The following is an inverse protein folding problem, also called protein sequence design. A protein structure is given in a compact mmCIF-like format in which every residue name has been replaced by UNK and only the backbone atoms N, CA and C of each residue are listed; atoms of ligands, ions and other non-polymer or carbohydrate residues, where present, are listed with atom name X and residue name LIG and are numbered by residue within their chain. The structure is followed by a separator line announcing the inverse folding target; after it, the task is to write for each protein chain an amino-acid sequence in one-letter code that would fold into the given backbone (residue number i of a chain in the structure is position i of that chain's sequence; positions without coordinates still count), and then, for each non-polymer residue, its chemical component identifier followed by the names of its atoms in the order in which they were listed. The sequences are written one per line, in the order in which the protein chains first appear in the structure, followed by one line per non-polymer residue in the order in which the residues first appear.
data_IF_479977128658
#
_entry.id   IF_479977128658
#
_cell.length_a   1.000
_cell.length_b   1.000
_cell.length_c   1.000
_cell.angle_alpha   90.00
_cell.angle_beta   90.00
_cell.angle_gamma   90.00
#
_symmetry.space_group_name_H-M   'P 1'
#
loop_
_entity.id
_entity.type
_entity.pdbx_description
1 polymer ?
#
# COMPACT_ATOMS: atom_id res chain seq x y z
N UNK A 1 10.12 -26.64 7.84
CA UNK A 1 8.83 -26.50 7.83
C UNK A 1 8.27 -28.10 7.90
N UNK A 2 8.29 -28.69 6.22
CA UNK A 2 7.77 -29.94 6.49
C UNK A 2 8.50 -30.70 7.05
N UNK A 3 9.52 -31.64 7.64
CA UNK A 3 10.10 -31.83 8.82
C UNK A 3 9.29 -32.03 9.53
N UNK A 4 8.93 -30.34 10.50
CA UNK A 4 8.11 -30.44 11.62
C UNK A 4 6.65 -31.38 11.15
N UNK A 5 6.16 -30.82 10.24
CA UNK A 5 5.00 -31.24 9.65
C UNK A 5 5.44 -32.98 9.58
N UNK A 6 5.62 -33.69 9.15
CA UNK A 6 6.46 -35.02 9.08
C UNK A 6 6.21 -35.71 10.58
N UNK A 7 6.67 -35.06 11.39
CA UNK A 7 6.95 -35.66 12.64
C UNK A 7 5.08 -34.93 13.49
N UNK A 8 4.11 -34.76 13.34
CA UNK A 8 3.03 -34.22 13.41
C UNK A 8 2.34 -35.40 12.28
N UNK A 9 3.06 -36.41 11.50
CA UNK A 9 1.79 -37.21 11.30
C UNK A 9 1.18 -36.87 9.45
N UNK A 10 1.76 -35.44 9.29
CA UNK A 10 1.26 -34.81 7.96
C UNK A 10 2.36 -34.67 7.28
N UNK A 11 2.10 -34.69 5.82
CA UNK A 11 2.68 -34.70 4.86
C UNK A 11 2.91 -33.28 3.80
N UNK A 12 3.21 -32.34 3.66
CA UNK A 12 3.09 -31.37 2.89
C UNK A 12 3.69 -31.13 1.62
N UNK A 13 3.00 -30.87 0.60
CA UNK A 13 3.57 -31.09 -1.01
C UNK A 13 3.22 -28.95 -1.48
N UNK A 14 3.99 -29.24 -1.63
CA UNK A 14 4.23 -27.46 -2.25
C UNK A 14 4.02 -27.50 -3.48
N UNK A 15 3.45 -26.48 -4.46
CA UNK A 15 2.80 -26.85 -5.51
C UNK A 15 3.16 -25.11 -6.53
N UNK A 16 4.46 -24.88 -6.73
CA UNK A 16 4.51 -23.50 -7.58
C UNK A 16 3.50 -23.82 -8.92
N UNK A 17 2.76 -22.56 -8.99
CA UNK A 17 1.91 -22.59 -10.03
C UNK A 17 2.23 -21.47 -11.14
N UNK A 18 3.39 -20.57 -10.75
CA UNK A 18 3.85 -19.66 -11.44
C UNK A 18 2.96 -18.47 -11.20
N UNK A 19 2.49 -17.99 -9.61
CA UNK A 19 1.83 -16.92 -9.79
C UNK A 19 0.38 -17.02 -10.74
N UNK A 20 -0.41 -18.34 -11.36
CA UNK A 20 -1.74 -18.21 -12.13
C UNK A 20 -2.64 -18.57 -10.77
N UNK A 21 -3.10 -16.83 -10.27
CA UNK A 21 -3.86 -17.21 -9.20
C UNK A 21 -5.26 -17.74 -9.47
N UNK A 22 -5.86 -17.21 -11.06
CA UNK A 22 -7.03 -17.86 -10.90
C UNK A 22 -7.25 -19.54 -11.36
N UNK A 23 -6.49 -19.94 -11.70
CA UNK A 23 -5.75 -21.27 -11.57
C UNK A 23 -5.71 -22.35 -9.69
N UNK A 24 -5.20 -21.38 -9.62
CA UNK A 24 -5.02 -21.75 -7.41
C UNK A 24 -5.78 -21.50 -7.19
N UNK A 25 -6.88 -20.52 -7.19
CA UNK A 25 -8.54 -20.49 -6.56
C UNK A 25 -9.53 -21.33 -7.07
N UNK A 26 -9.08 -22.02 -7.98
CA UNK A 26 -10.42 -22.96 -8.99
C UNK A 26 -9.95 -24.01 -8.43
N UNK A 27 -8.75 -24.56 -8.18
CA UNK A 27 -7.79 -25.69 -7.61
C UNK A 27 -8.33 -26.04 -5.86
N UNK A 28 -8.37 -25.00 -5.23
CA UNK A 28 -9.00 -24.36 -3.97
C UNK A 28 -10.52 -25.17 -3.62
N UNK A 29 -11.28 -24.04 -4.61
CA UNK A 29 -12.44 -24.57 -4.40
C UNK A 29 -13.21 -26.15 -4.86
N UNK A 30 -12.03 -26.96 -5.65
CA UNK A 30 -12.34 -28.63 -5.84
C UNK A 30 -11.83 -29.28 -4.92
N UNK A 31 -11.37 -28.63 -3.30
CA UNK A 31 -10.39 -29.67 -2.94
C UNK A 31 -9.20 -30.18 -3.01
N UNK A 32 -8.43 -29.68 -3.89
CA UNK A 32 -7.13 -30.21 -5.02
C UNK A 32 -6.14 -29.60 -3.64
N UNK A 33 -6.28 -28.33 -3.75
CA UNK A 33 -5.44 -27.47 -2.61
C UNK A 33 -6.66 -27.36 -1.23
N UNK A 34 -5.43 -27.73 -0.09
CA UNK A 34 -6.42 -27.72 0.72
C UNK A 34 -5.51 -26.42 1.65
N UNK A 35 -4.82 -25.55 1.08
CA UNK A 35 -4.18 -24.18 1.70
C UNK A 35 -3.08 -23.72 -0.19
N UNK A 36 -3.45 -22.61 0.06
CA UNK A 36 -2.74 -21.25 -0.69
C UNK A 36 -2.29 -20.27 -0.11
N UNK A 37 -1.82 -19.66 -1.22
CA UNK A 37 -0.65 -18.08 -0.44
C UNK A 37 -1.31 -17.11 -1.51
N UNK A 38 -1.71 -16.23 -1.40
CA UNK A 38 -1.80 -14.88 -2.19
C UNK A 38 -2.12 -13.63 -1.53
N UNK A 39 -1.72 -12.11 -2.22
CA UNK A 39 -1.81 -10.85 -1.36
C UNK A 39 -3.60 -10.94 -1.31
N UNK A 40 -3.71 -10.05 -0.40
CA UNK A 40 -5.14 -9.92 -0.17
C UNK A 40 -5.80 -9.26 -1.55
N UNK A 41 -5.38 -8.46 -2.04
CA UNK A 41 -6.43 -7.98 -3.91
C UNK A 41 -6.20 -9.00 -4.42
N UNK A 42 -5.30 -9.48 -4.87
CA UNK A 42 -5.54 -10.85 -5.38
C UNK A 42 -6.52 -12.10 -4.96
N UNK A 43 -6.54 -12.12 -3.80
CA UNK A 43 -7.78 -13.03 -3.28
C UNK A 43 -8.69 -12.42 -3.43
N UNK A 44 -9.54 -11.19 -3.17
CA UNK A 44 -10.56 -10.41 -3.67
C UNK A 44 -11.04 -10.36 -4.97
N UNK A 45 -9.87 -10.36 -5.75
CA UNK A 45 -10.24 -10.18 -7.50
C UNK A 45 -10.30 -11.77 -7.92
N UNK A 46 -9.67 -12.40 -7.69
CA UNK A 46 -9.84 -13.98 -8.02
C UNK A 46 -10.51 -14.88 -7.40
N UNK A 47 -10.69 -14.84 -6.18
CA UNK A 47 -11.28 -15.49 -5.16
C UNK A 47 -12.71 -15.57 -5.58
N UNK A 48 -13.73 -14.12 -5.76
CA UNK A 48 -14.67 -13.67 -6.32
C UNK A 48 -15.28 -14.45 -7.21
N UNK A 49 -14.44 -15.27 -8.72
CA UNK A 49 -14.67 -15.95 -9.40
C UNK A 49 -14.99 -17.53 -9.23
N UNK A 50 -14.10 -17.82 -8.17
CA UNK A 50 -14.52 -19.17 -7.28
C UNK A 50 -15.45 -19.17 -6.40
N UNK A 51 -15.90 -18.17 -5.78
CA UNK A 51 -17.15 -17.68 -4.95
C UNK A 51 -16.19 -17.87 -3.46
N UNK A 52 -14.73 -17.06 -3.30
CA UNK A 52 -14.56 -17.26 -1.86
C UNK A 52 -14.64 -18.70 -1.33
N UNK A 53 -13.54 -19.78 -1.70
CA UNK A 53 -13.84 -21.28 -1.55
C UNK A 53 -12.96 -21.04 -0.08
N UNK A 54 -11.75 -20.38 0.16
CA UNK A 54 -11.13 -20.29 0.94
C UNK A 54 -11.41 -19.16 2.32
N UNK A 55 -10.79 -19.17 3.53
CA UNK A 55 -10.90 -18.38 4.27
C UNK A 55 -9.31 -17.76 4.59
N UNK A 56 -9.35 -16.99 5.04
CA UNK A 56 -7.79 -16.15 5.69
C UNK A 56 -7.85 -16.63 7.23
N UNK A 57 -6.85 -17.60 7.43
CA UNK A 57 -6.22 -18.40 8.53
C UNK A 57 -5.16 -17.67 9.22
N UNK A 58 -4.30 -16.85 8.31
CA UNK A 58 -3.16 -16.22 8.99
C UNK A 58 -2.41 -14.89 7.72
N UNK A 59 -1.72 -13.91 8.20
CA UNK A 59 -1.43 -13.24 7.53
C UNK A 59 0.15 -13.64 7.69
N UNK A 60 0.99 -13.75 6.77
CA UNK A 60 2.49 -14.42 6.10
C UNK A 60 3.14 -12.94 6.42
N UNK A 61 3.25 -12.02 5.82
CA UNK A 61 4.09 -10.93 5.62
C UNK A 61 3.49 -9.19 4.83
N UNK A 62 4.02 -8.63 5.06
CA UNK A 62 3.20 -7.27 4.12
C UNK A 62 4.92 -6.72 3.60
N UNK A 63 4.70 -6.60 2.50
CA UNK A 63 5.66 -5.83 1.22
C UNK A 63 5.75 -4.78 2.12
N UNK A 64 7.34 -4.70 2.39
CA UNK A 64 7.91 -3.15 3.06
C UNK A 64 8.55 -3.12 2.41
N UNK A 65 8.77 -3.00 0.76
CA UNK A 65 10.32 -2.65 0.04
C UNK A 65 10.23 -3.40 -1.47
N UNK A 66 9.68 -4.67 -1.15
CA UNK A 66 9.50 -5.79 -2.16
C UNK A 66 8.77 -5.31 -3.46
N UNK A 67 7.98 -4.26 -3.36
CA UNK A 67 7.10 -4.01 -4.54
C UNK A 67 7.71 -2.37 -4.57
N UNK A 68 7.82 -1.80 -6.49
CA UNK A 68 7.97 -0.40 -6.62
C UNK A 68 7.87 -0.35 -7.89
N UNK A 69 7.29 1.41 -8.23
CA UNK A 69 7.14 2.05 -9.08
C UNK A 69 8.53 2.76 -9.66
N UNK A 70 8.90 2.11 -10.55
CA UNK A 70 10.28 3.21 -11.34
C UNK A 70 10.60 3.71 -12.29
N UNK A 71 11.18 4.60 -12.55
CA UNK A 71 11.21 5.52 -13.76
C UNK A 71 12.13 5.81 -14.51
N UNK A 72 12.49 6.14 -15.23
CA UNK A 72 13.38 6.66 -16.31
C UNK A 72 13.60 7.97 -15.90
N UNK A 73 14.81 8.70 -15.02
CA UNK A 73 14.78 10.05 -14.44
C UNK A 73 14.74 11.27 -15.66
N UNK A 74 15.49 10.80 -16.92
CA UNK A 74 15.36 11.62 -17.51
C UNK A 74 14.14 11.56 -18.61
N UNK A 75 12.87 11.35 -18.39
CA UNK A 75 11.08 11.34 -18.41
C UNK A 75 10.46 11.53 -17.18
N UNK A 76 10.89 10.84 -16.11
CA UNK A 76 9.71 11.29 -14.92
C UNK A 76 10.53 11.35 -13.75
N UNK A 77 10.30 12.49 -13.46
CA UNK A 77 11.25 13.27 -12.19
C UNK A 77 9.98 12.91 -10.41
N UNK A 78 9.33 12.39 -10.50
CA UNK A 78 8.20 12.67 -9.53
C UNK A 78 6.61 12.01 -9.92
N UNK A 79 6.03 11.32 -8.56
CA UNK A 79 4.60 11.01 -9.05
C UNK A 79 3.94 12.57 -10.01
N UNK A 80 3.96 13.76 -9.45
CA UNK A 80 3.45 14.84 -9.74
C UNK A 80 3.56 14.84 -11.68
N UNK A 81 4.92 14.38 -12.20
CA UNK A 81 5.45 14.58 -13.43
C UNK A 81 4.34 13.78 -14.35
N UNK A 82 3.69 12.82 -13.92
CA UNK A 82 3.07 11.50 -14.35
C UNK A 82 1.52 12.24 -14.52
N UNK A 83 0.98 13.10 -13.92
CA UNK A 83 0.17 14.35 -13.62
C UNK A 83 -0.07 14.78 -15.25
N UNK A 84 1.46 15.41 -15.74
CA UNK A 84 1.46 16.92 -16.40
C UNK A 84 2.11 16.61 -18.13
N UNK A 85 2.71 15.39 -18.29
CA UNK A 85 3.53 14.72 -19.40
C UNK A 85 2.48 14.32 -20.47
N UNK A 86 2.38 14.86 -21.35
CA UNK A 86 1.87 14.99 -22.85
C UNK A 86 2.57 14.15 -24.08
N UNK A 87 2.45 13.21 -24.65
CA UNK A 87 1.60 12.23 -24.45
C UNK A 87 2.18 11.59 -22.95
N UNK A 88 1.05 10.96 -21.83
CA UNK A 88 1.16 10.01 -20.77
C UNK A 88 2.31 8.93 -21.52
N UNK A 89 2.95 8.85 -20.11
CA UNK A 89 4.66 7.86 -20.17
C UNK A 89 3.81 6.52 -20.39
N UNK A 90 4.30 5.43 -20.88
CA UNK A 90 3.93 4.06 -21.03
C UNK A 90 4.30 3.31 -19.98
N UNK A 91 3.86 2.60 -19.42
CA UNK A 91 4.21 1.92 -18.02
C UNK A 91 3.90 0.56 -18.12
N UNK A 92 5.09 -0.60 -17.78
CA UNK A 92 4.97 -1.79 -17.85
C UNK A 92 4.91 -2.38 -16.20
N UNK A 93 3.60 -3.46 -16.50
CA UNK A 93 3.04 -3.83 -15.30
C UNK A 93 2.62 -5.19 -15.35
N UNK A 94 2.83 -6.22 -14.53
CA UNK A 94 1.97 -7.66 -14.46
C UNK A 94 0.57 -7.24 -14.30
N UNK A 95 -0.45 -7.70 -14.97
CA UNK A 95 -1.82 -7.48 -14.83
C UNK A 95 -2.38 -8.59 -13.63
N UNK A 96 -3.24 -8.11 -12.82
CA UNK A 96 -4.34 -9.53 -11.93
C UNK A 96 -2.92 -9.50 -10.73
N UNK A 97 -2.18 -8.44 -10.59
CA UNK A 97 -1.24 -8.94 -9.28
C UNK A 97 -0.69 -7.82 -8.75
N UNK A 98 0.16 -7.67 -7.62
CA UNK A 98 0.55 -6.64 -6.31
C UNK A 98 0.51 -5.37 -7.54
N UNK A 99 1.47 -6.00 -8.48
CA UNK A 99 2.58 -4.49 -9.11
C UNK A 99 1.15 -4.00 -10.20
N UNK A 100 0.01 -4.40 -10.45
CA UNK A 100 -1.55 -3.78 -11.16
C UNK A 100 -1.86 -2.83 -9.63
N UNK A 101 -1.91 -3.91 -8.34
CA UNK A 101 -2.66 -2.86 -7.60
C UNK A 101 -1.89 -2.15 -6.70
N UNK A 102 -0.73 -1.57 -6.92
CA UNK A 102 0.14 -0.82 -6.42
C UNK A 102 -0.01 0.54 -7.57
N UNK A 103 0.16 0.28 -8.75
CA UNK A 103 -0.54 1.52 -9.54
C UNK A 103 -1.51 1.55 -9.88
N UNK A 104 -2.62 0.99 -9.40
CA UNK A 104 -4.12 1.16 -8.99
C UNK A 104 -4.39 2.18 -8.08
N UNK A 105 -3.65 1.70 -6.70
CA UNK A 105 -3.51 2.52 -5.23
C UNK A 105 -2.79 3.98 -5.80
N UNK A 106 -1.78 3.78 -6.33
CA UNK A 106 -1.04 4.91 -6.72
C UNK A 106 -2.03 6.22 -7.37
N UNK A 107 -2.34 5.29 -8.53
CA UNK A 107 -3.42 6.02 -9.70
C UNK A 107 -4.69 7.51 -8.45
N UNK A 108 -5.12 6.84 -7.93
CA UNK A 108 -6.69 6.86 -7.21
C UNK A 108 -5.90 7.72 -6.15
N UNK A 109 -4.65 7.59 -5.16
CA UNK A 109 -4.46 8.67 -4.28
C UNK A 109 -3.78 9.77 -4.66
N UNK A 110 -2.66 9.72 -5.99
CA UNK A 110 -2.34 10.94 -6.68
C UNK A 110 -3.00 11.44 -7.65
N UNK A 111 -4.17 11.28 -7.71
CA UNK A 111 -4.98 11.82 -8.77
C UNK A 111 -4.44 11.61 -10.39
N UNK A 112 -3.84 10.59 -10.51
CA UNK A 112 -2.73 9.84 -11.95
C UNK A 112 -4.41 9.62 -12.84
N UNK A 113 -3.45 9.71 -14.08
CA UNK A 113 -4.88 9.56 -15.39
C UNK A 113 -4.84 8.04 -15.90
N UNK A 114 -4.35 7.67 -15.18
CA UNK A 114 -4.00 6.15 -15.81
C UNK A 114 -5.36 5.38 -15.16
N UNK A 115 -5.99 4.09 -16.07
CA UNK A 115 -7.14 3.97 -15.75
C UNK A 115 -8.20 4.45 -16.06
N UNK A 116 -8.54 5.77 -16.35
CA UNK A 116 -9.61 6.65 -16.92
C UNK A 116 -9.79 6.36 -17.90
N UNK A 117 -11.00 6.18 -18.48
CA UNK A 117 -11.79 6.46 -19.69
C UNK A 117 -10.85 4.72 -20.61
N UNK A 118 -11.36 5.13 -21.85
CA UNK A 118 -10.99 4.07 -23.20
C UNK A 118 -9.59 4.01 -23.34
N UNK A 119 -8.49 5.23 -22.83
CA UNK A 119 -7.26 5.20 -23.77
C UNK A 119 -6.78 4.17 -22.75
N UNK A 120 -6.19 3.23 -23.73
CA UNK A 120 -5.05 2.00 -22.99
C UNK A 120 -3.46 2.15 -23.62
N UNK A 121 -3.06 3.03 -24.37
CA UNK A 121 -1.98 3.34 -24.91
C UNK A 121 -0.81 3.71 -23.95
N UNK A 122 -0.89 4.01 -22.98
CA UNK A 122 -0.16 4.07 -21.75
C UNK A 122 0.59 2.64 -21.35
N UNK A 123 -0.41 1.36 -21.59
CA UNK A 123 -0.37 0.12 -20.82
C UNK A 123 0.56 -0.58 -21.48
N UNK A 124 1.50 -1.16 -20.73
CA UNK A 124 2.74 -2.50 -21.53
C UNK A 124 1.97 -3.92 -20.44
N UNK A 125 1.44 -4.89 -21.02
CA UNK A 125 1.00 -6.07 -19.79
C UNK A 125 2.74 -6.48 -19.77
N UNK A 126 2.72 -6.89 -19.15
CA UNK A 126 4.02 -8.16 -19.05
C UNK A 126 3.83 -9.36 -18.81
N UNK A 127 4.64 -9.97 -18.86
CA UNK A 127 4.35 -11.42 -18.47
C UNK A 127 5.23 -11.26 -17.30
N UNK A 128 5.16 -11.25 -15.97
CA UNK A 128 6.09 -10.89 -14.74
C UNK A 128 6.79 -9.73 -14.53
N UNK A 129 7.83 -9.87 -13.87
CA UNK A 129 8.19 -8.15 -13.18
C UNK A 129 9.48 -8.43 -14.21
N UNK A 130 10.11 -9.46 -14.47
CA UNK A 130 11.43 -9.86 -15.59
C UNK A 130 11.05 -8.88 -16.88
N UNK A 131 10.05 -9.08 -17.24
CA UNK A 131 9.55 -8.51 -18.25
C UNK A 131 9.10 -7.11 -18.51
N UNK A 132 8.91 -6.34 -17.55
CA UNK A 132 8.57 -5.13 -17.00
C UNK A 132 9.80 -4.74 -16.98
N UNK A 133 10.80 -5.24 -16.36
CA UNK A 133 12.68 -4.77 -15.79
C UNK A 133 12.62 -4.81 -17.29
N UNK A 134 12.68 -5.81 -18.40
CA UNK A 134 13.63 -5.20 -19.52
C UNK A 134 12.98 -4.30 -20.61
N UNK A 135 11.61 -4.23 -20.49
CA UNK A 135 10.71 -2.63 -21.24
C UNK A 135 11.72 -2.18 -21.20
N UNK A 136 11.24 -1.29 -19.48
CA UNK A 136 11.85 -0.31 -18.93
C UNK A 136 13.68 -0.18 -19.68
N UNK A 137 14.23 -1.19 -19.19
CA UNK A 137 15.74 -0.75 -19.80
C UNK A 137 15.94 -0.74 -21.23
N UNK A 138 15.41 -1.08 -22.56
CA UNK A 138 15.17 -1.25 -23.23
C UNK A 138 14.28 -0.27 -23.60
N UNK A 139 14.06 0.89 -22.98
CA UNK A 139 13.31 2.20 -23.24
C UNK A 139 12.03 2.32 -23.92
N UNK A 140 11.45 1.14 -23.46
CA UNK A 140 10.42 0.29 -24.85
C UNK A 140 9.21 1.17 -23.60
N UNK A 141 9.27 1.73 -22.42
CA UNK A 141 8.09 2.51 -21.36
C UNK A 141 9.12 3.27 -20.69
N UNK A 142 8.60 3.95 -19.78
CA UNK A 142 9.39 5.28 -19.17
C UNK A 142 8.99 4.80 -17.33
N UNK A 143 8.44 3.79 -17.50
CA UNK A 143 8.33 3.48 -15.88
C UNK A 143 7.84 2.20 -15.78
N UNK A 144 7.98 1.08 -15.13
CA UNK A 144 8.02 -0.03 -14.86
C UNK A 144 7.11 -0.33 -13.27
N UNK A 145 6.47 -1.17 -12.81
CA UNK A 145 5.96 -1.36 -11.66
C UNK A 145 6.66 -3.15 -11.60
N UNK A 146 7.84 -3.00 -10.46
CA UNK A 146 8.31 -4.45 -10.57
C UNK A 146 8.34 -4.78 -9.19
N UNK A 147 8.90 -6.07 -8.66
CA UNK A 147 8.71 -6.23 -7.25
C UNK A 147 10.33 -6.88 -7.28
N UNK A 148 10.77 -7.46 -5.96
CA UNK A 148 12.38 -7.99 -5.68
C UNK A 148 12.38 -9.15 -6.42
N UNK A 149 13.57 -9.91 -7.43
CA UNK A 149 14.77 -9.00 -7.21
C UNK A 149 15.07 -7.89 -8.22
N UNK A 150 14.04 -7.77 -9.02
CA UNK A 150 14.24 -6.61 -10.62
C UNK A 150 13.91 -5.19 -10.11
N UNK A 151 13.06 -4.53 -8.98
CA UNK A 151 13.16 -3.94 -8.20
C UNK A 151 15.02 -3.29 -7.89
N UNK A 152 15.87 -4.39 -7.00
CA UNK A 152 17.21 -3.71 -6.90
C UNK A 152 18.03 -3.63 -8.39
N UNK A 153 17.62 -4.59 -9.25
CA UNK A 153 18.29 -4.81 -10.66
C UNK A 153 17.99 -3.19 -11.14
N UNK A 154 16.82 -2.76 -11.24
CA UNK A 154 16.33 -1.66 -12.00
C UNK A 154 17.29 -0.48 -11.57
N UNK A 155 17.50 -0.25 -9.98
CA UNK A 155 17.61 0.72 -9.08
C UNK A 155 19.09 0.60 -9.06
N UNK A 156 20.08 -0.02 -9.35
CA UNK A 156 21.46 -0.16 -9.93
C UNK A 156 21.47 -0.09 -11.35
N UNK A 157 20.77 0.18 -12.00
CA UNK A 157 20.91 1.23 -13.17
C UNK A 157 20.93 3.03 -13.10
N UNK A 158 21.97 3.59 -13.88
CA UNK A 158 21.81 4.30 -14.28
C UNK A 158 21.06 5.11 -14.44
N UNK A 159 20.78 6.13 -13.94
CA UNK A 159 19.23 6.62 -14.47
C UNK A 159 17.88 6.16 -14.35
N UNK A 160 17.73 5.42 -13.59
CA UNK A 160 16.33 4.57 -13.08
C UNK A 160 16.60 5.32 -11.57
N UNK A 161 15.09 5.59 -11.36
CA UNK A 161 14.83 6.33 -10.25
C UNK A 161 13.51 5.80 -9.41
N UNK A 162 13.44 5.36 -8.12
CA UNK A 162 12.26 5.00 -7.60
C UNK A 162 11.12 6.07 -7.82
N UNK A 163 9.72 5.87 -7.74
CA UNK A 163 9.57 7.25 -7.97
C UNK A 163 8.55 6.91 -6.05
N UNK A 164 8.15 6.06 -6.33
CA UNK A 164 6.91 5.20 -4.56
C UNK A 164 7.49 3.87 -4.64
N UNK A 165 6.91 3.39 -3.35
CA UNK A 165 7.17 1.84 -3.03
C UNK A 165 6.36 1.17 -2.11
N UNK A 166 6.33 -0.35 -2.21
CA UNK A 166 5.35 -0.80 -0.94
C UNK A 166 6.16 -0.09 0.48
N UNK A 167 7.14 -0.09 0.54
CA UNK A 167 7.66 0.12 1.66
C UNK A 167 7.37 2.01 1.99
N UNK A 168 6.46 2.50 1.61
CA UNK A 168 6.12 3.99 1.56
C UNK A 168 4.77 4.07 1.97
N UNK A 169 4.53 2.41 1.67
CA UNK A 169 2.64 2.84 2.21
C UNK A 169 2.45 1.20 3.48
N UNK A 170 0.92 1.26 4.06
CA UNK A 170 0.49 0.27 4.48
C UNK A 170 -0.74 0.13 4.74
N UNK A 171 -0.18 -1.94 4.80
CA UNK A 171 -1.28 -2.71 4.60
C UNK A 171 -1.75 -2.95 3.28
N UNK A 172 -0.96 -2.19 2.33
CA UNK A 172 -1.31 -2.30 1.00
C UNK A 172 -1.09 -3.66 -0.33
N UNK A 173 0.15 -4.35 0.34
CA UNK A 173 0.40 -5.34 -0.04
C UNK A 173 0.77 -6.30 0.92
N UNK A 174 -0.33 -7.35 1.23
CA UNK A 174 -0.19 -8.38 2.38
C UNK A 174 -0.53 -9.28 1.94
N UNK A 175 0.74 -10.55 2.18
CA UNK A 175 0.54 -11.85 1.85
C UNK A 175 -0.52 -12.81 2.97
N UNK A 176 -1.60 -13.18 2.64
CA UNK A 176 -2.30 -14.32 2.92
C UNK A 176 -1.88 -15.74 2.97
N UNK A 177 -2.67 -16.43 4.06
CA UNK A 177 -2.72 -18.07 3.95
C UNK A 177 -4.05 -17.94 4.35
N UNK A 178 -4.54 -18.89 2.84
CA UNK A 178 -5.44 -19.39 2.70
C UNK A 178 -5.56 -20.66 3.19
N UNK A 179 -7.16 -21.06 3.99
CA UNK A 179 -7.65 -22.97 4.46
C UNK A 179 -8.50 -22.95 3.14
N UNK A 180 -8.42 -23.96 2.41
CA UNK A 180 -10.28 -24.44 2.23
C UNK A 180 -11.36 -24.46 2.88
N UNK A 181 -12.46 -24.30 3.03
CA UNK A 181 -13.47 -24.36 3.79
C UNK A 181 -14.26 -25.05 4.72
N UNK A 182 -13.82 -26.00 3.70
CA UNK A 182 -14.49 -27.86 4.26
C UNK A 182 -13.76 -28.17 4.85
N UNK A 183 -12.34 -28.26 4.27
CA UNK A 183 -10.99 -28.66 5.10
C UNK A 183 -10.79 -28.35 5.94
N UNK A 184 -10.98 -26.67 6.65
CA UNK A 184 -10.61 -25.98 7.87
C UNK A 184 -11.54 -26.50 9.12
N UNK A 185 -12.69 -26.72 8.78
CA UNK A 185 -14.22 -27.58 9.30
C UNK A 185 -14.03 -28.83 9.87
N UNK A 186 -13.67 -29.71 8.74
CA UNK A 186 -13.42 -31.54 8.91
C UNK A 186 -11.94 -31.92 9.42
N UNK A 187 -10.91 -30.58 9.22
CA UNK A 187 -9.43 -31.14 9.62
C UNK A 187 -8.33 -30.02 10.49
N UNK A 188 -9.60 -29.13 11.45
CA UNK A 188 -8.84 -28.27 12.39
C UNK A 188 -7.55 -28.94 13.19
N UNK A 189 -7.33 -30.01 13.36
CA UNK A 189 -5.96 -30.21 13.90
C UNK A 189 -4.96 -29.90 12.34
N UNK A 190 -5.08 -30.77 11.57
CA UNK A 190 -4.25 -30.19 10.41
C UNK A 190 -4.13 -28.92 10.22
N UNK A 191 -4.86 -28.00 9.84
CA UNK A 191 -4.87 -26.70 9.83
C UNK A 191 -3.71 -25.95 10.91
N UNK A 192 -3.82 -26.71 12.66
CA UNK A 192 -3.18 -25.98 13.46
C UNK A 192 -1.85 -26.26 13.33
N UNK A 193 -1.29 -27.62 13.03
CA UNK A 193 -0.39 -27.99 12.52
C UNK A 193 0.52 -27.62 11.65
N UNK A 194 -0.02 -27.00 10.58
CA UNK A 194 0.69 -26.43 9.21
C UNK A 194 1.37 -25.09 10.03
N UNK A 195 0.18 -24.17 10.52
CA UNK A 195 0.53 -23.04 11.65
C UNK A 195 1.88 -22.96 12.55
N UNK A 196 1.29 -24.05 13.17
CA UNK A 196 2.04 -24.05 14.21
C UNK A 196 3.64 -24.58 13.81
N UNK A 197 3.80 -25.54 12.73
CA UNK A 197 4.86 -25.62 11.97
C UNK A 197 5.67 -24.72 11.39
N UNK A 198 4.63 -23.66 10.79
CA UNK A 198 4.62 -22.53 9.86
C UNK A 198 5.37 -21.32 10.76
N UNK A 199 4.53 -21.17 11.98
CA UNK A 199 5.23 -20.19 12.93
C UNK A 199 6.80 -20.51 13.89
N UNK A 200 6.63 -22.15 14.17
CA UNK A 200 8.09 -22.32 14.79
C UNK A 200 9.09 -21.90 13.60
N UNK A 201 8.84 -22.08 12.48
CA UNK A 201 9.73 -22.03 11.28
C UNK A 201 10.60 -20.57 11.00
N UNK A 202 9.48 -20.21 11.02
CA UNK A 202 9.51 -18.47 11.14
C UNK A 202 10.38 -17.69 12.29
N UNK A 203 10.09 -18.10 13.32
CA UNK A 203 10.74 -18.26 14.45
C UNK A 203 12.60 -18.57 14.29
N UNK A 204 12.25 -19.37 14.28
CA UNK A 204 13.79 -20.01 13.97
C UNK A 204 14.55 -19.64 13.19
N UNK A 205 13.89 -18.88 12.20
CA UNK A 205 14.82 -17.94 10.94
C UNK A 205 14.66 -16.33 11.65
N UNK A 206 14.18 -16.21 12.42
CA UNK A 206 14.00 -14.97 12.81
C UNK A 206 15.34 -14.89 13.62
N UNK A 207 15.70 -16.26 14.58
CA UNK A 207 16.77 -16.15 15.19
C UNK A 207 17.79 -16.16 14.79
N UNK A 208 18.15 -17.20 13.58
CA UNK A 208 19.35 -17.74 12.79
C UNK A 208 18.73 -17.27 11.66
N UNK A 209 19.15 -15.99 11.12
CA UNK A 209 19.21 -14.90 10.27
C UNK A 209 19.96 -15.60 8.59
N UNK A 210 21.27 -15.94 9.32
CA UNK A 210 22.36 -16.80 8.16
C UNK A 210 21.51 -18.04 7.77
N UNK A 211 20.85 -18.72 8.75
CA UNK A 211 19.72 -20.03 7.55
C UNK A 211 19.03 -19.77 6.71
N UNK A 212 18.44 -18.82 7.42
CA UNK A 212 17.31 -17.83 6.01
C UNK A 212 17.97 -17.37 4.97
N UNK A 213 19.17 -17.49 4.82
CA UNK A 213 20.02 -16.40 3.81
C UNK A 213 20.54 -17.69 2.55
N UNK A 214 20.68 -18.68 3.75
CA UNK A 214 21.82 -20.17 2.56
C UNK A 214 20.56 -20.98 1.89
N UNK A 215 19.33 -20.82 2.81
CA UNK A 215 18.46 -22.01 2.20
C UNK A 215 17.58 -21.11 1.21
N UNK A 216 17.12 -19.76 1.38
CA UNK A 216 16.92 -18.78 0.70
C UNK A 216 17.98 -19.19 -0.78
N UNK A 217 18.46 -18.89 -0.74
CA UNK A 217 20.36 -19.01 -2.11
C UNK A 217 19.93 -20.87 -2.37
N UNK A 218 19.64 -21.04 -2.05
CA UNK A 218 19.79 -22.71 -2.02
C UNK A 218 18.34 -23.13 -3.12
N UNK A 219 17.39 -22.49 -2.74
CA UNK A 219 16.01 -22.64 -3.62
C UNK A 219 16.04 -21.27 -4.83
N UNK A 220 16.67 -19.87 -4.75
CA UNK A 220 16.36 -19.28 -5.88
C UNK A 220 17.74 -18.61 -6.40
N UNK A 221 19.16 -19.81 -6.41
CA UNK A 221 20.28 -18.93 -7.07
C UNK A 221 20.60 -17.78 -7.23
N UNK A 222 19.87 -16.62 -5.78
CA UNK A 222 20.44 -15.58 -5.98
C UNK A 222 21.80 -15.52 -5.47
N UNK A 223 22.30 -14.26 -5.46
CA UNK A 223 23.62 -13.73 -4.63
C UNK A 223 22.82 -13.46 -3.35
N UNK A 224 23.70 -13.46 -1.97
CA UNK A 224 23.75 -12.78 -0.89
C UNK A 224 22.84 -11.88 -0.76
N UNK A 225 23.94 -10.44 -1.23
CA UNK A 225 23.60 -8.98 -1.38
C UNK A 225 21.50 -8.90 -2.07
N UNK A 226 21.61 -9.28 -3.09
CA UNK A 226 20.08 -9.82 -3.36
C UNK A 226 19.00 -9.98 -2.76
N UNK A 227 19.55 -11.60 -2.00
CA UNK A 227 18.55 -12.08 -0.87
C UNK A 227 18.28 -11.09 0.68
N UNK A 228 19.35 -10.73 0.86
CA UNK A 228 19.36 -9.68 2.18
C UNK A 228 18.37 -8.31 1.53
N UNK A 229 18.55 -7.98 0.36
CA UNK A 229 18.09 -6.54 -0.01
C UNK A 229 16.43 -7.17 -0.45
N UNK A 230 16.28 -8.28 -0.63
CA UNK A 230 15.06 -8.83 -0.98
C UNK A 230 14.14 -8.71 1.09
N UNK A 231 15.12 -10.11 1.24
CA UNK A 231 14.18 -10.06 2.61
C UNK A 231 13.93 -8.71 3.92
N UNK A 232 14.72 -7.51 3.58
CA UNK A 232 14.15 -6.74 3.72
C UNK A 232 13.55 -5.75 3.54
N UNK A 233 12.75 -6.34 2.30
CA UNK A 233 11.51 -5.63 1.61
C UNK A 233 10.03 -6.57 2.04
N UNK A 234 10.60 -7.39 2.99
CA UNK A 234 9.22 -8.14 3.55
C UNK A 234 8.98 -7.79 4.92
N UNK A 235 8.17 -7.73 5.59
CA UNK A 235 7.81 -7.69 7.07
C UNK A 235 6.75 -8.44 7.22
N UNK A 236 7.90 -9.78 7.95
CA UNK A 236 6.74 -11.19 8.35
C UNK A 236 6.11 -11.25 9.48
N UNK A 237 5.11 -11.00 9.32
CA UNK A 237 3.99 -11.08 10.52
C UNK A 237 4.14 -12.38 11.83
N UNK A 238 4.80 -12.06 12.30
CA UNK A 238 4.77 -13.36 13.87
C UNK A 238 3.41 -13.84 14.41
N UNK A 239 3.46 -14.59 14.99
CA UNK A 239 2.41 -15.22 16.08
C UNK A 239 1.93 -14.13 16.93
N UNK A 240 2.92 -13.99 17.17
CA UNK A 240 2.34 -12.35 18.33
C UNK A 240 1.70 -11.53 17.67
N UNK A 241 2.12 -10.86 16.05
CA UNK A 241 1.79 -9.80 15.16
C UNK A 241 -0.07 -10.26 14.81
N UNK A 242 0.00 -11.80 14.23
CA UNK A 242 -1.00 -12.33 13.83
C UNK A 242 -2.23 -12.49 14.95
N UNK A 243 -1.97 -12.60 16.18
CA UNK A 243 -3.11 -12.37 17.33
C UNK A 243 -3.35 -11.09 17.80
N UNK A 244 -2.15 -10.01 17.70
CA UNK A 244 -2.61 -8.39 18.59
C UNK A 244 -2.94 -7.56 17.31
N UNK A 245 -2.57 -7.68 16.26
CA UNK A 245 -2.45 -6.92 15.30
C UNK A 245 -3.54 -7.00 14.13
N UNK A 246 -2.85 -8.52 13.39
CA UNK A 246 -3.63 -8.60 12.29
C UNK A 246 -5.23 -9.12 12.54
N UNK A 247 -5.47 -9.59 13.71
CA UNK A 247 -6.74 -10.66 13.75
C UNK A 247 -7.75 -9.82 15.36
N UNK A 248 -7.29 -9.69 15.80
CA UNK A 248 -7.48 -8.92 17.21
C UNK A 248 -7.11 -7.56 17.86
N UNK A 249 -7.25 -6.46 16.77
CA UNK A 249 -6.40 -4.77 16.99
C UNK A 249 -7.40 -4.88 18.26
N UNK A 250 -6.42 -4.23 19.55
CA UNK A 250 -7.15 -3.19 20.49
C UNK A 250 -7.70 -2.03 20.19
N UNK A 251 -8.88 -1.37 20.12
CA UNK A 251 -9.86 -0.52 20.37
C UNK A 251 -9.98 -0.07 18.54
N UNK A 252 -9.38 -0.61 17.65
CA UNK A 252 -9.83 -0.45 16.27
C UNK A 252 -10.39 -1.72 14.86
N UNK A 253 -10.18 -1.47 14.01
CA UNK A 253 -10.29 -2.65 13.07
C UNK A 253 -9.00 -3.89 13.21
N UNK A 254 -9.44 -4.85 12.77
CA UNK A 254 -8.14 -5.77 12.84
C UNK A 254 -7.57 -5.45 11.47
N UNK A 255 -6.22 -5.41 11.44
CA UNK A 255 -5.07 -5.03 10.72
C UNK A 255 -5.85 -5.76 9.11
N UNK A 256 -6.08 -7.34 9.68
CA UNK A 256 -6.17 -8.04 8.58
C UNK A 256 -7.89 -7.24 7.49
N UNK A 257 -8.69 -6.91 8.47
CA UNK A 257 -10.38 -6.05 7.87
C UNK A 257 -9.44 -5.00 7.34
N UNK A 258 -9.03 -3.86 7.56
CA UNK A 258 -8.30 -3.00 7.15
C UNK A 258 -7.60 -3.10 5.68
N UNK A 259 -6.88 -4.35 5.19
CA UNK A 259 -5.95 -4.30 4.32
C UNK A 259 -7.51 -4.93 3.14
N UNK A 260 -8.17 -5.71 3.80
CA UNK A 260 -9.07 -5.96 2.63
C UNK A 260 -10.12 -4.76 2.49
N UNK A 261 -10.45 -3.68 3.25
CA UNK A 261 -11.39 -2.74 2.86
C UNK A 261 -10.47 -1.93 2.17
N UNK A 262 -9.48 -1.22 2.51
CA UNK A 262 -8.04 -0.81 1.49
C UNK A 262 -8.21 -1.48 0.15
N UNK A 263 -7.85 -2.39 0.10
CA UNK A 263 -8.00 -3.50 -1.09
C UNK A 263 -9.22 -3.37 -2.13
N UNK A 264 -10.06 -3.42 -1.34
CA UNK A 264 -11.67 -3.30 -2.00
C UNK A 264 -11.96 -1.87 -2.49
N UNK A 265 -11.82 -0.96 -1.64
CA UNK A 265 -11.72 0.36 -2.09
C UNK A 265 -11.13 0.50 -3.20
N UNK A 266 -10.11 0.13 -3.42
CA UNK A 266 -8.90 0.24 -4.92
C UNK A 266 -9.77 -0.21 -6.25
N UNK A 267 -9.94 -1.43 -6.16
CA UNK A 267 -10.84 -2.52 -7.12
C UNK A 267 -12.39 -1.66 -7.25
N UNK A 268 -13.28 -1.44 -6.33
CA UNK A 268 -14.07 -0.88 -6.33
C UNK A 268 -14.00 0.48 -7.62
N UNK A 269 -13.17 1.34 -6.96
CA UNK A 269 -12.66 2.65 -7.47
C UNK A 269 -12.43 2.50 -9.03
N UNK A 270 -11.40 1.91 -9.52
CA UNK A 270 -10.84 1.06 -10.44
C UNK A 270 -11.91 0.42 -11.45
N UNK A 271 -12.91 0.01 -11.18
CA UNK A 271 -14.18 -0.67 -11.93
C UNK A 271 -13.98 -2.36 -11.67
N UNK A 272 -12.90 -2.67 -11.32
CA UNK A 272 -12.80 -4.30 -11.31
C UNK A 272 -13.98 -5.15 -10.51
N UNK A 273 -15.22 -3.99 -9.39
CA UNK A 273 -16.26 -4.76 -9.39
C UNK A 273 -17.26 -3.44 -9.50
N UNK A 274 -18.33 -3.81 -10.12
CA UNK A 274 -19.44 -2.82 -9.93
C UNK A 274 -20.37 -2.45 -8.53
N UNK A 275 -20.22 -3.39 -7.53
CA UNK A 275 -20.26 -3.18 -6.24
C UNK A 275 -19.27 -4.22 -5.49
N UNK A 276 -19.79 -4.48 -4.06
CA UNK A 276 -19.17 -4.86 -3.14
C UNK A 276 -19.21 -6.50 -3.24
N UNK A 277 -18.64 -7.19 -3.98
CA UNK A 277 -18.27 -8.51 -4.27
C UNK A 277 -18.34 -9.65 -2.90
N UNK A 278 -17.91 -8.96 -1.47
CA UNK A 278 -18.16 -9.70 -0.69
C UNK A 278 -18.91 -10.33 -0.29
N UNK A 279 -19.47 -11.48 0.64
CA UNK A 279 -19.99 -12.82 0.76
C UNK A 279 -21.26 -11.13 2.10
N UNK A 280 -22.47 -11.14 2.17
CA UNK A 280 -23.34 -10.17 2.56
C UNK A 280 -22.64 -8.61 2.80
N UNK A 281 -21.51 -8.29 2.04
CA UNK A 281 -20.43 -7.13 1.97
C UNK A 281 -19.52 -7.08 3.84
N UNK A 282 -19.47 -8.18 4.13
CA UNK A 282 -18.74 -7.92 5.22
C UNK A 282 -17.21 -9.07 4.99
N UNK A 283 -16.30 -7.91 5.10
CA UNK A 283 -14.99 -8.53 5.20
C UNK A 283 -14.29 -9.54 6.01
N UNK A 284 -15.44 -9.52 7.27
CA UNK A 284 -15.12 -10.62 8.53
C UNK A 284 -15.49 -12.10 7.90
N UNK A 285 -15.75 -12.14 6.91
CA UNK A 285 -16.38 -13.21 6.49
C UNK A 285 -14.86 -14.24 5.47
N UNK A 286 -14.39 -13.39 5.36
CA UNK A 286 -13.20 -13.56 4.63
C UNK A 286 -12.45 -14.19 5.53
N UNK A 287 -12.05 -14.18 7.02
CA UNK A 287 -11.44 -14.63 8.29
C UNK A 287 -11.42 -15.64 9.07
N UNK A 288 -10.78 -15.92 9.36
CA UNK A 288 -10.86 -16.90 10.78
C UNK A 288 -9.99 -17.09 11.56
N UNK A 289 -10.17 -16.12 12.95
CA UNK A 289 -9.38 -15.73 14.29
C UNK A 289 -9.35 -17.12 14.80
N UNK A 290 -10.14 -17.74 14.99
CA UNK A 290 -9.69 -19.18 15.86
C UNK A 290 -8.28 -19.54 15.85
N UNK A 291 -8.14 -20.31 14.80
CA UNK A 291 -6.84 -21.15 14.58
C UNK A 291 -5.48 -19.89 15.07
N UNK A 292 -5.37 -18.59 15.00
CA UNK A 292 -4.66 -18.30 15.84
C UNK A 292 -4.82 -18.03 17.04
N UNK A 293 -5.80 -17.80 17.30
CA UNK A 293 -6.36 -17.30 18.92
C UNK A 293 -6.15 -18.38 19.71
N UNK A 294 -6.21 -19.85 19.05
CA UNK A 294 -5.86 -21.08 19.51
C UNK A 294 -4.44 -21.72 19.88
N UNK A 295 -4.13 -20.95 18.89
CA UNK A 295 -2.48 -20.95 18.56
C UNK A 295 -1.62 -20.41 19.90
N UNK A 296 -2.22 -19.46 19.79
CA UNK A 296 -1.34 -18.11 20.68
C UNK A 296 -1.49 -18.48 21.97
N UNK A 297 -3.19 -18.77 22.54
CA UNK A 297 -3.63 -19.67 24.00
C UNK A 297 -2.34 -20.53 24.38
N UNK A 298 -2.10 -21.60 23.50
CA UNK A 298 -1.13 -22.65 24.20
C UNK A 298 0.23 -21.76 24.18
N UNK A 299 0.97 -21.05 23.27
CA UNK A 299 2.29 -20.92 23.06
C UNK A 299 2.71 -19.73 24.21
N UNK A 300 1.61 -19.32 25.01
CA UNK A 300 1.69 -17.87 25.92
C UNK A 300 3.12 -18.38 26.92
N UNK A 301 4.16 -18.74 26.83
CA UNK A 301 5.22 -19.10 27.46
C UNK A 301 6.39 -18.87 26.43
N UNK A 302 6.72 -18.26 25.35
CA UNK A 302 7.00 -18.19 23.63
C UNK A 302 7.65 -16.67 24.04
N UNK A 303 9.07 -15.81 24.02
CA UNK A 303 8.88 -14.48 23.82
C UNK A 303 8.30 -13.84 23.11
N UNK A 304 7.42 -12.60 23.94
CA UNK A 304 6.72 -11.80 22.86
C UNK A 304 7.54 -11.36 22.00
N UNK A 305 7.22 -11.20 20.93
CA UNK A 305 7.92 -10.47 19.70
C UNK A 305 8.42 -9.28 20.19
N UNK A 306 8.80 -8.15 20.03
CA UNK A 306 9.03 -6.83 20.29
C UNK A 306 7.82 -5.99 19.21
N UNK A 307 7.58 -5.59 20.25
CA UNK A 307 6.12 -4.29 19.79
C UNK A 307 6.57 -3.66 18.77
N UNK A 308 6.25 -3.67 17.98
CA UNK A 308 6.98 -2.53 16.39
C UNK A 308 6.17 -1.39 17.04
N UNK A 309 7.25 -0.20 17.03
CA UNK A 309 6.95 1.06 17.28
C UNK A 309 6.11 1.79 16.27
N UNK A 310 4.88 2.44 16.86
CA UNK A 310 3.96 2.69 15.66
C UNK A 310 4.39 3.72 15.21
N UNK A 311 5.10 3.22 13.88
CA UNK A 311 5.42 4.45 12.58
C UNK A 311 6.83 4.85 13.09
N UNK A 312 7.10 5.89 12.15
CA UNK A 312 8.41 6.44 12.22
C UNK A 312 8.57 7.73 12.71
N UNK A 313 9.27 7.74 14.19
CA UNK A 313 9.32 9.18 14.65
C UNK A 313 10.22 10.57 13.86
N UNK A 314 9.38 11.16 14.06
CA UNK A 314 10.10 12.64 12.69
C UNK A 314 10.76 13.54 13.76
N UNK A 315 12.11 13.56 13.36
CA UNK A 315 13.04 14.35 14.15
C UNK A 315 12.65 16.08 13.47
N UNK A 316 12.48 16.81 14.32
CA UNK A 316 12.48 18.07 14.32
C UNK A 316 13.93 18.38 13.15
N UNK A 317 12.97 19.54 12.27
CA UNK A 317 13.41 20.10 10.88
C UNK A 317 13.51 22.01 11.07
N UNK A 318 15.10 22.03 10.53
CA UNK A 318 14.65 23.46 10.48
C UNK A 318 14.22 23.99 9.54
N UNK A 319 13.75 25.46 9.02
CA UNK A 319 13.23 26.16 7.72
C UNK A 319 14.16 25.68 6.66
N UNK A 320 15.66 25.42 6.82
CA UNK A 320 16.29 25.20 5.42
C UNK A 320 15.93 23.81 5.09
N UNK A 321 15.74 22.87 6.03
CA UNK A 321 15.57 21.33 5.74
C UNK A 321 14.35 21.13 5.19
N UNK A 322 13.39 21.80 5.81
CA UNK A 322 12.02 21.57 5.18
C UNK A 322 12.25 21.99 3.41
N UNK A 323 13.00 22.97 3.36
CA UNK A 323 13.12 23.71 1.46
C UNK A 323 13.82 22.33 0.76
N UNK A 324 14.47 21.51 1.42
CA UNK A 324 15.55 20.52 0.72
C UNK A 324 14.45 19.32 0.53
N UNK A 325 13.81 18.97 1.47
CA UNK A 325 12.74 18.01 0.73
C UNK A 325 12.32 17.98 -0.48
N UNK A 326 12.33 16.58 -0.91
CA UNK A 326 11.97 16.33 -2.40
C UNK A 326 10.24 16.28 -2.89
N UNK A 327 9.81 16.63 -2.90
CA UNK A 327 7.71 16.61 -3.29
C UNK A 327 8.23 15.02 -3.83
N UNK A 328 7.24 13.89 -3.51
CA UNK A 328 7.09 13.05 -4.13
C UNK A 328 5.57 12.76 -4.69
N UNK A 329 4.38 13.55 -4.29
CA UNK A 329 3.47 13.49 -5.06
C UNK A 329 2.78 14.20 -4.07
N UNK A 330 1.24 14.96 -5.36
CA UNK A 330 0.14 16.09 -4.31
C UNK A 330 -0.81 14.99 -4.22
N UNK A 331 -1.50 14.08 -3.15
CA UNK A 331 -3.01 13.78 -2.73
C UNK A 331 -3.97 14.23 -3.13
N UNK A 332 -4.77 13.27 -3.67
CA UNK A 332 -5.97 13.79 -4.13
C UNK A 332 -7.24 13.99 -2.62
N UNK A 333 -7.09 14.94 -2.57
CA UNK A 333 -8.32 15.11 -1.52
C UNK A 333 -9.56 16.07 -2.21
N UNK A 334 -10.25 16.20 -1.25
CA UNK A 334 -11.73 16.83 -1.51
C UNK A 334 -11.32 18.09 -1.06
N UNK A 335 -12.08 19.49 -1.50
CA UNK A 335 -12.22 20.60 -1.04
C UNK A 335 -12.44 20.63 0.42
N UNK A 336 -11.30 21.01 1.37
CA UNK A 336 -11.87 21.47 2.38
C UNK A 336 -12.63 22.69 2.22
N UNK A 337 -13.81 22.73 2.92
CA UNK A 337 -14.96 23.47 3.33
C UNK A 337 -14.33 24.23 4.48
N UNK A 338 -14.69 25.47 4.65
CA UNK A 338 -14.56 26.61 5.43
C UNK A 338 -15.33 27.56 5.50
N UNK A 339 -16.00 28.00 6.77
CA UNK A 339 -17.04 29.16 7.18
C UNK A 339 -16.49 30.17 6.10
N UNK A 340 -17.65 31.25 5.88
CA UNK A 340 -16.98 32.10 4.63
C UNK A 340 -15.94 33.21 5.52
N UNK A 341 -15.08 33.34 4.76
CA UNK A 341 -14.31 34.51 4.67
C UNK A 341 -13.07 34.23 6.10
N UNK A 342 -12.86 32.74 6.86
CA UNK A 342 -12.89 32.64 8.35
C UNK A 342 -12.15 31.08 7.62
N UNK A 343 -11.36 30.92 8.97
CA UNK A 343 -10.25 29.37 8.84
C UNK A 343 -11.04 28.68 9.83
N UNK A 344 -12.28 28.44 9.97
CA UNK A 344 -13.15 27.99 10.94
C UNK A 344 -13.46 26.75 10.13
N UNK A 345 -12.96 25.12 10.26
CA UNK A 345 -13.81 24.31 9.49
C UNK A 345 -15.25 23.81 9.80
N UNK A 346 -15.78 24.17 8.68
CA UNK A 346 -17.32 23.26 8.63
C UNK A 346 -17.60 21.97 9.21
N UNK A 347 -18.84 21.12 9.19
CA UNK A 347 -18.76 19.91 9.31
C UNK A 347 -17.95 18.69 7.87
N UNK A 348 -18.48 19.91 7.18
CA UNK A 348 -18.08 18.81 5.42
C UNK A 348 -16.76 19.15 5.31
N UNK A 349 -15.85 20.40 6.13
CA UNK A 349 -14.50 20.54 5.98
C UNK A 349 -13.86 19.11 7.09
N UNK A 350 -14.41 19.17 8.76
CA UNK A 350 -13.92 18.38 9.27
C UNK A 350 -14.25 16.67 8.80
N UNK A 351 -14.82 16.22 7.72
CA UNK A 351 -15.47 14.83 7.26
C UNK A 351 -14.30 14.77 6.56
N UNK A 352 -13.52 15.99 5.55
CA UNK A 352 -12.55 15.49 4.65
C UNK A 352 -11.39 15.51 5.33
N UNK A 353 -11.12 16.52 6.39
CA UNK A 353 -9.81 16.00 7.40
C UNK A 353 -9.72 15.20 7.58
N UNK A 354 -10.73 14.18 8.06
CA UNK A 354 -10.39 12.90 9.14
C UNK A 354 -10.25 11.49 7.11
N UNK A 355 -11.16 12.03 6.02
CA UNK A 355 -10.33 11.29 5.17
C UNK A 355 -8.73 11.44 4.85
N UNK A 356 -8.23 12.66 4.95
CA UNK A 356 -7.13 13.10 4.85
C UNK A 356 -5.70 12.15 5.66
N UNK A 357 -6.58 11.83 7.04
CA UNK A 357 -5.64 11.51 7.88
C UNK A 357 -5.54 10.11 7.14
N UNK A 358 -6.48 9.23 7.31
CA UNK A 358 -6.54 7.88 6.65
C UNK A 358 -5.80 7.48 5.61
N UNK A 359 -5.76 8.94 4.55
CA UNK A 359 -4.17 8.74 3.72
C UNK A 359 -3.55 9.00 3.92
N UNK A 360 -2.81 9.69 4.54
CA UNK A 360 -1.90 9.95 5.74
C UNK A 360 -1.14 8.86 6.50
N UNK A 361 -1.95 8.05 7.10
CA UNK A 361 -2.18 6.61 7.96
C UNK A 361 -1.02 5.79 6.81
N UNK A 362 -1.71 5.72 5.40
CA UNK A 362 -1.04 4.78 4.30
C UNK A 362 0.64 4.81 3.97
N UNK A 363 0.43 6.49 4.20
CA UNK A 363 1.95 6.64 3.84
C UNK A 363 2.86 6.90 4.95
N UNK A 364 3.10 6.44 6.00
CA UNK A 364 3.52 7.26 7.36
C UNK A 364 4.60 7.24 7.25
N UNK A 365 5.80 7.08 6.24
CA UNK A 365 7.03 7.47 6.07
C UNK A 365 7.51 8.57 5.41
N UNK A 366 6.04 9.56 4.60
CA UNK A 366 6.78 10.67 4.32
C UNK A 366 6.38 12.06 5.71
N UNK A 367 7.18 13.32 5.54
CA UNK A 367 6.25 14.33 6.33
C UNK A 367 5.18 14.95 5.11
N UNK A 368 4.67 16.23 5.24
CA UNK A 368 3.73 16.19 4.88
C UNK A 368 3.80 17.95 4.88
N UNK A 369 3.34 18.55 4.03
CA UNK A 369 3.14 19.88 3.29
C UNK A 369 1.44 20.33 3.24
N UNK A 370 1.55 21.21 3.53
CA UNK A 370 -0.37 21.40 3.80
C UNK A 370 -0.07 23.10 3.30
N UNK A 371 -0.69 23.00 2.21
CA UNK A 371 -0.38 24.45 0.74
C UNK A 371 -1.69 24.84 0.98
N UNK A 372 -1.75 25.83 1.35
CA UNK A 372 -3.32 26.71 1.45
C UNK A 372 -3.12 27.96 0.10
N UNK A 373 -4.35 27.87 -0.53
CA UNK A 373 -4.03 28.50 -1.38
C UNK A 373 -5.67 29.52 -1.25
N UNK A 374 -6.04 30.60 -2.09
CA UNK A 374 -7.22 31.38 -2.23
C UNK A 374 -7.42 31.80 -3.99
N UNK A 375 -8.61 32.40 -3.90
CA UNK A 375 -9.18 33.25 -5.22
C UNK A 375 -7.83 33.98 -5.70
N UNK A 376 -7.57 34.28 -6.93
CA UNK A 376 -6.83 35.64 -7.57
C UNK A 376 -7.37 37.04 -7.29
N UNK A 377 -9.07 37.23 -6.44
CA UNK A 377 -9.23 38.71 -6.23
C UNK A 377 -8.93 39.19 -4.96
N UNK A 378 -9.00 39.86 -4.66
CA UNK A 378 -8.73 40.53 -3.73
C UNK A 378 -7.19 41.82 -3.20
N UNK A 379 -6.68 41.92 -1.99
CA UNK A 379 -5.84 42.38 -1.61
C UNK A 379 -4.80 40.77 -1.12
N UNK A 380 -3.55 40.86 -1.93
CA UNK A 380 -2.81 39.95 -1.78
C UNK A 380 -2.28 39.42 -0.84
N UNK A 381 -1.92 40.51 0.73
CA UNK A 381 -1.57 40.24 1.77
C UNK A 381 -2.52 39.48 2.63
N UNK A 382 -3.76 39.90 2.50
CA UNK A 382 -4.74 39.26 2.89
C UNK A 382 -5.32 37.95 2.29
N UNK A 383 -5.03 37.64 1.43
CA UNK A 383 -4.99 36.42 0.71
C UNK A 383 -3.91 35.36 0.73
N UNK A 384 -2.65 35.75 1.48
CA UNK A 384 -1.72 35.45 2.19
C UNK A 384 -1.85 34.76 2.88
N UNK A 385 -2.01 35.55 4.18
CA UNK A 385 -2.82 35.34 5.88
C UNK A 385 -3.38 34.48 5.61
N UNK A 386 -4.76 34.67 4.99
CA UNK A 386 -5.92 33.64 4.80
C UNK A 386 -5.40 32.25 4.80
N UNK A 387 -4.55 31.98 3.47
CA UNK A 387 -4.25 30.93 2.96
C UNK A 387 -3.82 29.98 4.05
N UNK A 388 -2.80 30.98 5.08
CA UNK A 388 -1.72 30.58 6.12
C UNK A 388 -2.62 29.93 6.94
N UNK A 389 -3.53 30.36 7.40
CA UNK A 389 -4.05 30.55 9.06
C UNK A 389 -5.34 29.34 8.10
N UNK A 390 -6.08 29.29 7.52
CA UNK A 390 -6.74 28.21 7.26
C UNK A 390 -5.75 26.67 6.45
N UNK A 391 -4.49 26.41 6.03
CA UNK A 391 -3.78 25.51 6.15
C UNK A 391 -3.34 25.12 7.57
N UNK A 392 -2.94 26.11 8.58
CA UNK A 392 -2.75 25.75 9.88
C UNK A 392 -3.97 25.44 10.39
N UNK A 393 -5.01 25.54 10.67
CA UNK A 393 -6.40 25.13 10.70
C UNK A 393 -6.40 23.45 10.50
N UNK A 394 -6.20 23.48 8.90
CA UNK A 394 -5.95 21.55 8.85
C UNK A 394 -4.96 21.29 9.34
N UNK A 395 -3.89 21.51 9.50
CA UNK A 395 -2.61 20.84 10.65
C UNK A 395 -2.89 20.75 11.69
N UNK A 396 -3.54 21.84 12.38
CA UNK A 396 -3.78 21.39 13.89
C UNK A 396 -4.86 20.78 14.02
N UNK A 397 -6.31 20.41 13.39
CA UNK A 397 -6.90 19.08 13.38
C UNK A 397 -6.50 17.69 12.92
N UNK A 398 -5.29 17.57 12.17
CA UNK A 398 -5.00 16.70 12.18
C UNK A 398 -4.15 15.93 13.50
N UNK A 399 -3.50 17.16 14.12
CA UNK A 399 -2.50 16.86 14.94
C UNK A 399 -3.71 16.62 16.33
N UNK A 400 -4.52 17.21 16.72
CA UNK A 400 -5.02 17.69 17.80
C UNK A 400 -6.24 16.13 17.94
N UNK A 401 -7.13 16.03 16.55
CA UNK A 401 -8.28 15.11 16.31
C UNK A 401 -7.07 13.72 15.95
N UNK A 402 -6.37 13.72 15.24
CA UNK A 402 -6.03 12.09 14.41
C UNK A 402 -4.63 11.82 15.29
N UNK A 403 -3.87 12.41 16.14
CA UNK A 403 -2.75 12.06 16.71
C UNK A 403 -1.75 12.22 15.43
N UNK A 404 -1.53 12.75 14.42
CA UNK A 404 -0.69 12.54 13.50
C UNK A 404 0.46 13.90 13.95
N UNK A 405 1.77 13.12 14.31
CA UNK A 405 3.25 13.58 14.64
C UNK A 405 3.33 15.08 14.43
N UNK A 406 2.91 16.34 15.30
CA UNK A 406 3.32 17.55 14.39
C UNK A 406 4.89 17.73 13.38
N UNK A 407 6.01 16.88 13.93
CA UNK A 407 7.05 17.27 13.28
C UNK A 407 6.89 16.34 11.99
N UNK A 408 6.27 15.75 11.63
CA UNK A 408 6.03 15.32 10.46
C UNK A 408 4.89 16.42 9.10
N UNK A 409 4.59 17.29 10.18
CA UNK A 409 3.62 18.45 9.19
C UNK A 409 4.37 19.96 9.41
N UNK A 410 4.41 20.38 8.02
CA UNK A 410 4.19 22.06 8.02
C UNK A 410 3.20 22.67 6.97
N UNK A 411 2.69 23.73 7.65
CA UNK A 411 1.21 24.16 6.52
C UNK A 411 2.29 26.08 6.14
N UNK A 412 1.86 25.77 5.02
CA UNK A 412 2.51 26.89 4.37
C UNK A 412 0.79 27.50 3.74
N UNK A 413 1.29 28.84 3.61
CA UNK A 413 0.17 29.65 2.62
C UNK A 413 0.83 29.94 1.34
N UNK A 414 0.07 30.05 0.47
CA UNK A 414 0.37 31.17 -0.87
C UNK A 414 -0.56 32.29 -1.53
N UNK A 415 -1.10 32.31 -0.92
CA UNK A 415 -2.53 33.17 -1.18
C UNK A 415 -3.03 32.97 -2.78
N UNK A 416 -2.51 33.86 -3.36
CA UNK A 416 -3.35 34.04 -4.71
C UNK A 416 -1.99 34.06 -5.84
N UNK A 417 -0.95 33.57 -5.68
CA UNK A 417 0.34 32.86 -6.25
C UNK A 417 0.00 32.03 -6.90
N UNK A 418 -0.10 31.13 -6.76
CA UNK A 418 -0.06 29.31 -7.22
C UNK A 418 -1.61 28.99 -7.59
N UNK A 419 -2.63 30.16 -9.03
CA UNK A 419 -3.45 29.67 -9.10
C UNK A 419 -3.28 28.30 -10.39
N UNK A 420 -4.32 27.52 -9.82
CA UNK A 420 -4.50 26.59 -10.98
C UNK A 420 -4.70 26.77 -12.30
N UNK A 421 -3.94 25.44 -13.46
CA UNK A 421 -4.66 25.84 -14.93
C UNK A 421 -5.82 26.54 -15.47
N UNK A 422 -6.60 26.97 -15.96
CA UNK A 422 -7.63 27.01 -16.47
C UNK A 422 -8.21 25.98 -17.30
N UNK A 423 -9.13 24.83 -17.21
CA UNK A 423 -9.19 24.28 -17.75
C UNK A 423 -9.96 24.23 -19.14
N UNK A 424 -9.61 23.85 -20.29
CA UNK A 424 -10.19 24.15 -21.67
C UNK A 424 -11.89 24.06 -21.64
N UNK A 425 -12.96 25.13 -21.76
CA UNK A 425 -14.24 25.70 -21.71
C UNK A 425 -14.76 25.79 -20.40
N UNK A 426 -14.04 26.05 -19.37
CA UNK A 426 -14.23 26.61 -17.87
C UNK A 426 -14.22 27.75 -17.46
N UNK A 427 -15.98 27.88 -17.36
CA UNK A 427 -16.42 29.30 -17.37
C UNK A 427 -15.39 30.18 -15.82
N UNK A 428 -15.38 31.25 -15.65
CA UNK A 428 -15.05 31.93 -15.14
C UNK A 428 -15.83 31.94 -13.28
N UNK A 429 -16.74 31.39 -13.49
CA UNK A 429 -17.34 31.37 -12.16
C UNK A 429 -16.77 29.85 -11.23
N UNK A 430 -16.41 28.63 -12.17
CA UNK A 430 -16.45 27.37 -12.28
C UNK A 430 -14.56 27.47 -11.83
N UNK A 431 -13.62 28.15 -12.59
CA UNK A 431 -12.24 28.26 -12.65
C UNK A 431 -12.11 29.16 -11.03
N UNK A 432 -13.04 30.35 -10.39
CA UNK A 432 -12.94 30.87 -9.69
C UNK A 432 -13.52 29.83 -8.09
N UNK A 433 -14.17 28.97 -8.13
CA UNK A 433 -14.39 28.05 -7.04
C UNK A 433 -13.55 27.47 -7.29
N UNK A 434 -12.59 26.02 -7.69
CA UNK A 434 -11.64 25.42 -7.73
C UNK A 434 -10.43 26.49 -7.36
N UNK A 435 -10.11 27.45 -7.05
CA UNK A 435 -8.80 27.99 -6.82
C UNK A 435 -8.43 28.16 -5.30
N UNK A 436 -9.40 28.58 -4.54
CA UNK A 436 -9.38 28.28 -3.11
C UNK A 436 -9.69 27.11 -2.73
N UNK A 437 -8.29 26.20 -1.84
CA UNK A 437 -8.07 24.95 -1.91
C UNK A 437 -7.04 25.07 -0.94
N UNK A 438 -6.89 23.72 -0.17
CA UNK A 438 -5.64 23.29 0.72
C UNK A 438 -5.17 21.93 -0.28
N UNK A 439 -4.07 21.83 -0.63
CA UNK A 439 -3.28 20.89 -0.89
C UNK A 439 -2.38 19.97 0.12
N UNK A 440 -2.02 19.17 -0.43
CA UNK A 440 -1.46 18.11 0.58
C UNK A 440 -0.55 17.14 -0.34
N UNK A 441 1.13 17.64 0.01
CA UNK A 441 1.59 17.22 -0.63
C UNK A 441 2.80 16.50 -0.20
N UNK A 442 2.98 14.70 -0.43
CA UNK A 442 3.85 14.16 0.43
C UNK A 442 5.55 14.75 0.15
N UNK A 443 6.72 14.64 0.67
CA UNK A 443 7.91 14.90 1.05
C UNK A 443 8.86 14.22 1.67
N UNK A 444 9.87 13.85 0.74
CA UNK A 444 10.62 12.61 1.54
C UNK A 444 12.06 13.57 1.94
N UNK A 445 12.65 12.53 2.63
CA UNK A 445 14.00 12.91 3.26
C UNK A 445 15.48 13.18 2.49
N UNK A 446 15.01 11.69 1.78
CA UNK A 446 16.03 11.28 0.78
C UNK A 446 15.41 10.34 0.30
N UNK A 447 15.90 9.97 -1.15
CA UNK A 447 16.00 8.92 -2.25
C UNK A 447 17.08 9.24 -2.55
#
# INVERSE_FOLDING_TARGET
MQRRLHESGYTLNCIDDGADYAKRFKELKKGKLQFAVATVDSWLLNGKKANYPGIIASVIDESKGGDAMVARKSVVADLNALKSLAPPPRIAYTPDSPSEHLLKAVSSHFDLPFFRGNDNNWRLRSDGSSEALKALLKSKVDVAVLWEPDVSRALAETGIIKLIGSGDTDKLIVDILLVERHFANEQPEAVEALLQSYFATLNHYHLNHRDLVRDVAGETSLAVDQIEAMLQGVAWATLNENSSDWFNARGQNPGIIDAINISMDILLQHGDFSSNPLPAGDPYRLTNRQFISALYARHTGIEAGAEREHGPRFAPLSDQQWKQLKAVGTLKVEPVNFRRSTAHLDDGGRSVIRKIAGKLDRYPNFRVLIEGHTGIRGDASANLSLSATRARAVMQQLISTYQVDPQRLRAVGYGSSRPLKRQQGESDRRYGYRLPRVEITLLSEAY
#
